data_IF_613572647604
#
_entry.id   IF_613572647604
#
_cell.length_a   1.000
_cell.length_b   1.000
_cell.length_c   1.000
_cell.angle_alpha   90.00
_cell.angle_beta   90.00
_cell.angle_gamma   90.00
#
_symmetry.space_group_name_H-M   'P 1'
#
loop_
_entity.id
_entity.type
_entity.pdbx_description
1 polymer ?
#
# COMPACT_ATOMS: atom_id res chain seq x y z
N UNK A 1 13.07 -7.87 -3.79
CA UNK A 1 12.05 -7.16 -4.79
C UNK A 1 11.95 -5.56 -5.33
N UNK A 2 12.09 -5.07 -6.08
CA UNK A 2 12.65 -3.67 -6.34
C UNK A 2 11.18 -3.06 -6.48
N UNK A 3 10.46 -1.88 -5.73
CA UNK A 3 9.36 -1.56 -5.82
C UNK A 3 9.17 -1.20 -7.04
N UNK A 4 7.65 -1.28 -7.92
CA UNK A 4 7.44 -0.96 -9.09
C UNK A 4 6.87 0.23 -9.68
N UNK A 5 6.32 0.57 -7.99
CA UNK A 5 5.54 1.84 -8.51
C UNK A 5 4.51 2.02 -7.04
N UNK A 6 3.72 3.00 -7.00
CA UNK A 6 2.71 3.82 -5.88
C UNK A 6 1.27 3.77 -6.83
N UNK A 7 -0.11 3.05 -6.22
CA UNK A 7 -1.33 2.52 -6.34
C UNK A 7 -2.07 3.58 -5.37
N UNK A 8 -2.97 4.22 -5.92
CA UNK A 8 -3.42 5.34 -5.27
C UNK A 8 -5.06 5.18 -5.67
N UNK A 9 -5.83 5.57 -4.61
CA UNK A 9 -7.31 5.17 -4.77
C UNK A 9 -8.25 4.88 -6.53
N UNK A 10 -7.67 6.13 -7.69
CA UNK A 10 -7.60 6.24 -8.55
C UNK A 10 -7.44 5.27 -9.18
N UNK A 11 -6.23 4.31 -9.01
CA UNK A 11 -5.53 3.12 -9.91
C UNK A 11 -6.01 1.92 -9.70
N UNK A 12 -7.42 1.76 -9.03
CA UNK A 12 -7.70 0.35 -8.06
C UNK A 12 -9.62 0.02 -8.17
N UNK A 13 -9.87 -0.50 -9.19
CA UNK A 13 -11.25 -0.93 -9.28
C UNK A 13 -11.48 -1.64 -8.06
N UNK A 14 -12.52 -1.24 -6.93
CA UNK A 14 -12.43 -2.38 -5.65
C UNK A 14 -12.65 -3.71 -6.12
N UNK A 15 -13.52 -4.04 -7.13
CA UNK A 15 -13.48 -5.29 -7.36
C UNK A 15 -11.99 -6.19 -7.84
N UNK A 16 -10.87 -5.16 -7.89
CA UNK A 16 -9.64 -6.03 -8.22
C UNK A 16 -8.54 -6.15 -6.84
N UNK A 17 -9.88 -5.67 -5.55
CA UNK A 17 -8.97 -5.96 -4.65
C UNK A 17 -9.15 -7.01 -3.83
N UNK A 18 -7.97 -7.92 -3.94
CA UNK A 18 -8.09 -9.62 -3.50
C UNK A 18 -8.00 -9.41 -1.55
N UNK A 19 -7.98 -8.79 -0.71
CA UNK A 19 -7.61 -8.78 0.68
C UNK A 19 -6.26 -8.64 1.19
N UNK A 20 -5.73 -9.43 2.20
CA UNK A 20 -4.58 -8.96 2.78
C UNK A 20 -3.78 -10.90 2.44
N UNK A 21 -2.41 -11.05 2.28
CA UNK A 21 -1.79 -12.27 2.25
C UNK A 21 -0.35 -12.15 2.97
N UNK A 22 0.20 -12.69 3.96
CA UNK A 22 1.39 -13.33 4.35
C UNK A 22 2.15 -13.09 2.94
N UNK A 23 3.43 -12.61 3.37
CA UNK A 23 4.30 -12.05 2.31
C UNK A 23 5.21 -13.45 2.32
N UNK A 24 5.10 -14.47 3.12
CA UNK A 24 5.63 -16.51 2.87
C UNK A 24 4.72 -16.88 1.31
N UNK A 25 3.75 -16.27 1.91
CA UNK A 25 2.63 -16.89 0.85
C UNK A 25 2.98 -16.18 -0.59
N UNK A 26 2.68 -15.07 -0.48
CA UNK A 26 3.09 -14.65 -1.68
C UNK A 26 4.36 -14.81 -2.60
N UNK A 27 5.45 -14.94 -1.54
CA UNK A 27 6.75 -15.28 -2.06
C UNK A 27 6.66 -16.90 -3.11
N UNK A 28 5.36 -17.45 -2.99
CA UNK A 28 5.17 -19.11 -3.67
C UNK A 28 4.95 -18.49 -5.35
N UNK A 29 3.71 -17.40 -5.29
CA UNK A 29 3.70 -16.88 -6.46
C UNK A 29 4.78 -16.48 -7.31
N UNK A 30 4.41 -17.08 -8.59
CA UNK A 30 5.06 -16.38 -10.00
C UNK A 30 4.64 -14.69 -10.70
N UNK A 31 5.71 -14.81 -10.74
CA UNK A 31 5.21 -12.74 -11.29
C UNK A 31 4.67 -11.87 -10.76
N UNK A 32 5.08 -11.57 -9.30
CA UNK A 32 3.99 -10.82 -8.48
C UNK A 32 4.93 -9.75 -8.78
N UNK A 33 4.25 -8.48 -8.91
CA UNK A 33 5.35 -6.85 -9.17
C UNK A 33 4.78 -6.29 -7.93
N UNK A 34 5.72 -6.49 -6.82
CA UNK A 34 6.05 -5.18 -5.44
C UNK A 34 5.41 -3.88 -5.87
N UNK A 35 4.61 -3.33 -5.08
CA UNK A 35 3.88 -2.10 -5.14
C UNK A 35 4.07 -1.49 -3.51
N UNK A 36 3.17 0.07 -3.80
CA UNK A 36 3.29 0.58 -2.82
C UNK A 36 1.66 0.91 -2.79
N UNK A 37 1.20 0.64 -1.87
CA UNK A 37 -0.60 1.28 -1.43
C UNK A 37 -0.84 2.78 -0.58
N UNK A 38 -1.22 3.21 -0.86
CA UNK A 38 -1.41 4.76 -0.64
C UNK A 38 -2.65 4.23 0.41
N UNK A 39 -2.55 4.14 1.37
CA UNK A 39 -3.66 3.82 2.72
C UNK A 39 -4.78 4.94 2.78
N UNK A 40 -4.21 6.18 3.04
CA UNK A 40 -4.75 7.37 2.94
C UNK A 40 -6.42 7.28 2.12
N UNK A 41 -5.80 6.85 0.68
CA UNK A 41 -6.78 6.54 -0.41
C UNK A 41 -7.67 5.58 -0.12
N UNK A 42 -7.65 4.61 0.53
CA UNK A 42 -8.15 3.08 1.05
C UNK A 42 -9.23 2.96 2.07
N UNK A 43 -9.37 4.56 2.50
CA UNK A 43 -9.61 4.14 4.20
C UNK A 43 -11.03 3.76 4.45
N UNK A 44 -12.11 3.23 3.29
CA UNK A 44 -13.26 2.96 3.55
C UNK A 44 -13.36 1.71 3.82
N UNK A 45 -12.57 0.41 3.16
CA UNK A 45 -12.95 -0.52 3.19
C UNK A 45 -11.99 -1.74 4.34
N UNK A 46 -11.00 -1.59 4.60
CA UNK A 46 -9.46 -2.51 4.45
C UNK A 46 -8.50 -2.73 5.46
N UNK A 47 -8.56 -1.51 6.49
CA UNK A 47 -7.76 -0.80 7.94
C UNK A 47 -8.60 -0.57 8.55
N UNK A 48 -8.44 -1.43 9.70
CA UNK A 48 -9.24 -0.97 10.85
C UNK A 48 -9.03 0.85 11.23
N UNK A 49 -10.43 1.32 11.39
CA UNK A 49 -10.05 3.08 11.17
C UNK A 49 -9.31 4.10 12.43
N UNK A 50 -8.70 3.01 12.79
CA UNK A 50 -7.71 3.49 13.94
C UNK A 50 -6.28 4.16 13.52
N UNK A 51 -5.91 3.12 13.00
CA UNK A 51 -4.17 3.66 12.15
C UNK A 51 -4.03 4.90 10.64
N UNK A 52 -4.27 5.76 10.77
CA UNK A 52 -3.74 6.80 10.08
C UNK A 52 -2.23 6.55 9.32
N UNK A 53 -1.69 6.05 8.26
CA UNK A 53 0.04 6.12 7.93
C UNK A 53 0.20 7.68 7.49
N UNK A 54 0.75 8.56 8.34
CA UNK A 54 1.03 9.81 7.64
C UNK A 54 2.24 10.01 6.65
N UNK A 55 2.15 11.20 5.98
CA UNK A 55 2.67 11.11 4.34
C UNK A 55 4.42 10.55 4.44
N UNK A 56 4.43 9.94 3.42
CA UNK A 56 5.73 9.20 3.37
C UNK A 56 5.67 7.46 3.76
N UNK A 57 4.30 7.16 4.26
CA UNK A 57 4.44 5.67 5.09
C UNK A 57 2.96 5.25 3.83
N UNK A 58 3.59 4.25 3.19
CA UNK A 58 2.71 3.20 2.62
C UNK A 58 2.79 2.08 3.00
N UNK A 59 1.67 1.22 2.42
CA UNK A 59 1.51 -0.35 2.89
C UNK A 59 2.25 -0.98 2.21
N UNK A 60 3.04 -1.95 1.93
CA UNK A 60 3.71 -2.92 0.72
C UNK A 60 2.44 -3.64 0.23
N UNK A 61 1.84 -3.69 -1.04
CA UNK A 61 1.07 -3.83 -1.77
C UNK A 61 1.64 -5.08 -2.83
N UNK A 62 1.12 -5.82 -3.75
CA UNK A 62 1.57 -6.96 -4.75
C UNK A 62 0.75 -6.96 -5.63
N UNK A 63 0.88 -6.60 -7.15
CA UNK A 63 -0.05 -7.08 -8.04
C UNK A 63 0.29 -8.90 -8.57
N UNK A 64 -1.12 -9.24 -8.85
CA UNK A 64 -1.28 -10.76 -8.97
C UNK A 64 -2.33 -10.64 -10.47
N UNK A 65 -1.22 -11.19 -11.32
CA UNK A 65 -1.67 -11.12 -12.80
C UNK A 65 -1.92 -9.81 -13.01
N UNK A 66 -2.49 -9.29 -14.23
CA UNK A 66 -2.93 -8.02 -14.74
C UNK A 66 -3.10 -6.48 -14.05
N UNK A 67 -4.22 -6.76 -12.67
CA UNK A 67 -4.94 -5.58 -12.36
C UNK A 67 -5.14 -5.87 -10.97
N UNK A 68 -5.39 -7.23 -10.76
CA UNK A 68 -5.51 -7.28 -9.06
C UNK A 68 -4.76 -7.07 -8.28
N UNK A 69 -4.85 -6.85 -6.72
CA UNK A 69 -4.08 -6.29 -6.05
C UNK A 69 -4.25 -6.81 -4.50
N UNK A 70 -2.99 -7.60 -3.91
CA UNK A 70 -3.37 -7.75 -2.64
C UNK A 70 -2.43 -7.04 -1.47
N UNK A 71 -2.65 -6.88 -0.20
CA UNK A 71 -1.98 -6.07 0.90
C UNK A 71 -1.14 -6.83 1.34
N UNK A 72 0.08 -7.08 1.50
CA UNK A 72 1.26 -7.52 2.16
C UNK A 72 1.36 -7.36 3.63
N UNK A 73 1.13 -8.44 4.10
CA UNK A 73 1.28 -8.83 5.70
C UNK A 73 2.73 -9.29 6.06
N UNK A 74 3.14 -9.76 7.53
CA UNK A 74 4.24 -10.50 8.10
C UNK A 74 3.84 -10.67 9.25
N UNK A 75 3.39 -11.99 9.05
CA UNK A 75 2.56 -12.91 10.43
C UNK A 75 0.35 -11.83 10.68
N UNK A 76 0.62 -11.18 11.64
CA UNK A 76 -0.50 -10.36 11.38
C UNK A 76 -0.41 -8.60 11.62
N UNK A 77 0.85 -8.65 11.01
CA UNK A 77 0.98 -6.96 11.29
C UNK A 77 1.46 -6.50 9.65
N UNK A 78 0.45 -5.63 9.05
CA UNK A 78 0.87 -5.44 7.88
C UNK A 78 2.48 -4.74 7.47
N UNK A 79 2.66 -5.26 6.44
CA UNK A 79 4.23 -4.40 5.94
C UNK A 79 3.90 -3.02 5.43
N UNK A 80 4.79 -2.36 5.93
CA UNK A 80 5.10 -1.23 5.47
C UNK A 80 6.32 -0.26 4.88
N UNK A 81 6.42 0.80 4.40
CA UNK A 81 7.34 1.27 4.03
C UNK A 81 7.93 2.92 3.91
N UNK A 82 8.53 3.06 4.71
CA UNK A 82 8.51 4.79 5.04
C UNK A 82 9.43 5.19 3.81
N UNK A 83 9.69 6.37 3.35
CA UNK A 83 9.84 7.20 2.26
C UNK A 83 10.63 8.56 3.36
N UNK A 84 11.53 8.83 3.62
CA UNK A 84 12.18 10.04 3.79
C UNK A 84 11.97 11.45 3.48
N UNK A 85 11.68 11.33 2.04
CA UNK A 85 11.74 12.47 0.76
C UNK A 85 10.59 13.43 1.22
N UNK A 86 10.71 14.72 1.09
CA UNK A 86 9.89 15.72 1.56
C UNK A 86 9.87 16.63 -0.25
N UNK A 87 8.80 16.88 -0.82
CA UNK A 87 7.58 16.23 -0.67
C UNK A 87 7.69 14.54 -0.66
N UNK A 88 6.84 14.02 -0.41
CA UNK A 88 6.61 12.48 -0.38
C UNK A 88 6.30 12.39 -1.65
N UNK A 89 6.38 10.58 -1.92
CA UNK A 89 6.26 10.60 -3.77
C UNK A 89 4.74 10.80 -4.52
N UNK A 90 3.51 11.35 -3.44
CA UNK A 90 2.73 11.89 -4.20
C UNK A 90 2.36 13.18 -3.51
N UNK A 91 3.26 14.17 -3.30
CA UNK A 91 3.51 15.37 -3.02
C UNK A 91 3.15 16.08 -1.86
N UNK A 92 2.97 15.11 -1.22
CA UNK A 92 3.11 15.44 0.27
C UNK A 92 4.00 15.40 1.18
N UNK A 93 3.72 16.50 2.23
CA UNK A 93 4.86 16.71 3.14
C UNK A 93 4.02 17.20 4.79
N UNK A 94 4.43 16.53 5.61
CA UNK A 94 4.61 16.66 6.81
C UNK A 94 4.25 18.28 7.22
N UNK A 95 3.59 18.75 7.87
CA UNK A 95 2.72 20.18 7.92
C UNK A 95 2.42 20.92 7.46
N UNK A 96 1.16 20.74 7.31
CA UNK A 96 0.26 22.33 7.55
C UNK A 96 -0.96 22.07 8.60
N UNK A 97 -0.20 21.27 9.68
CA UNK A 97 -1.69 21.28 11.00
C UNK A 97 -1.57 23.43 10.67
N UNK A 98 -2.74 23.44 9.93
CA UNK A 98 -3.29 24.94 10.66
C UNK A 98 -3.32 25.17 11.71
N UNK A 99 -2.65 25.61 12.90
CA UNK A 99 -3.40 26.26 13.84
C UNK A 99 -1.89 26.64 15.19
#
# INVERSE_FOLDING_TARGET
METVGIVTEDNIELSHWLGVADRRILRLVLELKSVLLDIEAWRTMILEPYKRLGPGVYMVGAFIGLDRIVGVVEGRQPMVRVFSSKPDALGRSFGQDTE
#
